data_IF_254398274860
#
_entry.id   IF_254398274860
#
_cell.length_a   1.000
_cell.length_b   1.000
_cell.length_c   1.000
_cell.angle_alpha   90.00
_cell.angle_beta   90.00
_cell.angle_gamma   90.00
#
_symmetry.space_group_name_H-M   'P 1'
#
loop_
_entity.id
_entity.type
_entity.pdbx_description
1 polymer ?
#
# COMPACT_ATOMS: atom_id res chain seq x y z
N UNK A 1 20.82 -105.89 15.53
CA UNK A 1 21.92 -104.44 14.95
C UNK A 1 20.53 -103.29 15.25
N UNK A 2 20.47 -102.71 16.43
CA UNK A 2 19.22 -101.94 16.85
C UNK A 2 19.99 -100.42 16.65
N UNK A 3 19.19 -99.27 15.83
CA UNK A 3 19.48 -98.38 15.86
C UNK A 3 18.72 -97.05 16.45
N UNK A 4 18.52 -96.52 17.55
CA UNK A 4 17.67 -96.01 17.94
C UNK A 4 18.07 -94.31 17.43
N UNK A 5 17.10 -94.07 17.30
CA UNK A 5 16.42 -91.98 16.85
C UNK A 5 15.93 -91.53 18.05
N UNK A 6 16.96 -90.89 18.30
CA UNK A 6 16.61 -89.43 19.38
C UNK A 6 16.18 -88.72 18.67
N UNK A 7 14.52 -88.62 19.64
CA UNK A 7 13.74 -86.92 18.82
C UNK A 7 14.19 -85.92 19.49
N UNK A 8 14.70 -84.73 18.66
CA UNK A 8 15.30 -83.48 19.13
C UNK A 8 13.90 -82.81 18.74
N UNK A 9 13.69 -82.38 20.11
CA UNK A 9 12.02 -81.14 20.62
C UNK A 9 12.79 -79.73 20.15
N UNK A 10 12.18 -79.50 19.52
CA UNK A 10 12.34 -78.06 18.50
C UNK A 10 11.15 -76.99 19.61
N UNK A 11 11.97 -76.11 19.96
CA UNK A 11 11.08 -75.32 21.24
C UNK A 11 10.97 -74.01 20.53
N UNK A 12 9.63 -73.33 20.07
CA UNK A 12 9.20 -72.12 19.39
C UNK A 12 9.64 -71.01 20.51
N UNK A 13 10.43 -70.49 20.04
CA UNK A 13 10.67 -68.91 20.80
C UNK A 13 9.84 -67.91 20.21
N UNK A 14 8.31 -67.90 20.91
CA UNK A 14 7.91 -66.44 20.55
C UNK A 14 8.27 -65.01 20.43
N UNK A 15 8.85 -64.45 19.47
CA UNK A 15 9.20 -63.11 19.58
C UNK A 15 8.34 -62.47 19.54
N UNK A 16 8.05 -61.79 20.99
CA UNK A 16 7.21 -60.33 20.57
C UNK A 16 7.57 -59.23 20.39
N UNK A 17 6.92 -58.93 18.74
CA UNK A 17 7.46 -57.66 18.53
C UNK A 17 6.74 -56.40 19.23
N UNK A 18 7.53 -55.72 19.86
CA UNK A 18 6.79 -54.32 20.14
C UNK A 18 6.14 -52.91 19.29
N UNK A 19 5.01 -53.15 19.45
CA UNK A 19 4.19 -52.43 18.48
C UNK A 19 5.03 -50.61 18.43
N UNK A 20 5.35 -50.40 17.43
CA UNK A 20 5.99 -49.15 17.80
C UNK A 20 4.46 -47.98 16.87
N UNK A 21 3.94 -47.80 17.95
CA UNK A 21 2.81 -46.58 17.80
C UNK A 21 3.24 -45.76 16.95
N UNK A 22 3.37 -45.22 15.82
CA UNK A 22 3.89 -44.14 15.24
C UNK A 22 2.38 -43.01 15.48
N UNK A 23 2.65 -42.09 16.89
CA UNK A 23 1.70 -40.97 16.80
C UNK A 23 2.43 -39.95 15.70
N UNK A 24 1.45 -40.09 14.59
CA UNK A 24 1.12 -38.94 13.43
C UNK A 24 1.06 -37.68 13.78
N UNK A 25 1.70 -37.07 14.22
CA UNK A 25 1.52 -35.83 14.52
C UNK A 25 0.87 -34.92 13.40
N UNK A 26 -0.69 -35.08 12.95
CA UNK A 26 -1.45 -34.42 12.49
C UNK A 26 -0.99 -32.22 12.63
N UNK A 27 0.11 -31.73 11.96
CA UNK A 27 0.02 -30.75 12.00
C UNK A 27 -1.03 -29.63 11.51
N UNK A 28 -2.31 -29.59 12.11
CA UNK A 28 -3.02 -28.78 11.29
C UNK A 28 -2.03 -27.75 11.36
N UNK A 29 -1.93 -27.11 9.37
CA UNK A 29 -1.72 -25.95 8.98
C UNK A 29 -3.19 -25.09 9.10
N UNK A 30 -3.41 -24.52 10.26
CA UNK A 30 -4.46 -23.38 10.19
C UNK A 30 -4.21 -22.57 8.62
N UNK A 31 -4.56 -22.95 8.18
CA UNK A 31 -5.06 -22.11 6.65
C UNK A 31 -5.57 -20.78 7.30
N UNK A 32 -4.45 -19.98 7.15
CA UNK A 32 -4.92 -18.58 7.51
C UNK A 32 -6.39 -18.12 6.86
N UNK A 33 -7.31 -17.81 7.35
CA UNK A 33 -8.98 -17.73 6.75
C UNK A 33 -8.93 -15.88 6.51
N UNK A 34 -9.13 -15.18 5.60
CA UNK A 34 -9.47 -14.03 5.57
C UNK A 34 -10.81 -13.74 6.80
N UNK A 35 -9.75 -12.09 7.37
CA UNK A 35 -10.32 -12.16 8.39
C UNK A 35 -12.04 -12.06 8.39
N UNK A 36 -12.60 -12.12 9.66
CA UNK A 36 -14.23 -12.22 10.03
C UNK A 36 -14.78 -10.88 9.91
N UNK A 37 -15.95 -10.52 9.34
CA UNK A 37 -16.62 -9.54 8.83
C UNK A 37 -16.57 -8.62 10.37
N UNK A 38 -16.79 -9.39 11.31
CA UNK A 38 -16.47 -8.86 13.04
C UNK A 38 -15.31 -7.66 13.35
N UNK A 39 -13.80 -8.55 12.69
CA UNK A 39 -12.48 -8.22 12.58
C UNK A 39 -12.46 -6.53 12.12
N UNK A 40 -13.44 -6.65 10.77
CA UNK A 40 -13.13 -5.88 9.91
C UNK A 40 -13.91 -4.69 10.47
N UNK A 41 -15.18 -5.10 10.93
CA UNK A 41 -15.82 -3.62 11.76
C UNK A 41 -15.23 -3.32 12.80
N UNK A 42 -14.82 -4.38 13.77
CA UNK A 42 -13.51 -3.76 14.50
C UNK A 42 -12.60 -2.41 14.20
N UNK A 43 -11.78 -2.99 12.83
CA UNK A 43 -10.94 -1.56 13.01
C UNK A 43 -11.53 -0.83 11.94
N UNK A 44 -12.37 -0.53 11.26
CA UNK A 44 -13.44 0.77 11.09
C UNK A 44 -13.83 1.51 12.51
N UNK A 45 -14.14 0.32 13.44
CA UNK A 45 -14.57 1.34 14.67
C UNK A 45 -13.53 1.82 15.11
N UNK A 46 -12.68 1.31 15.36
CA UNK A 46 -10.71 1.97 15.62
C UNK A 46 -10.34 3.41 14.62
N UNK A 47 -10.63 3.05 13.34
CA UNK A 47 -10.18 4.11 12.32
C UNK A 47 -11.26 5.18 12.45
N UNK A 48 -12.53 5.05 12.57
CA UNK A 48 -13.50 6.33 12.84
C UNK A 48 -13.41 6.81 14.18
N UNK A 49 -12.68 5.99 14.78
CA UNK A 49 -12.44 6.66 16.64
C UNK A 49 -10.65 7.07 16.51
N UNK A 50 -10.27 7.10 15.29
CA UNK A 50 -8.33 7.85 15.84
C UNK A 50 -7.96 7.13 16.61
N UNK A 51 -8.14 5.60 16.94
CA UNK A 51 -7.33 4.90 18.02
C UNK A 51 -6.59 4.05 17.36
N UNK A 52 -5.29 3.78 17.59
CA UNK A 52 -4.65 2.31 17.74
C UNK A 52 -5.29 1.06 17.60
N UNK A 53 -5.00 0.45 15.87
CA UNK A 53 -6.02 -0.93 16.38
C UNK A 53 -4.68 -2.22 16.27
N UNK A 54 -4.91 -2.99 16.52
CA UNK A 54 -4.58 -4.73 16.84
C UNK A 54 -4.32 -4.94 14.50
N UNK A 55 -5.36 -4.61 14.08
CA UNK A 55 -5.22 -4.86 12.94
C UNK A 55 -5.80 -6.17 12.68
N UNK A 56 -4.83 -7.13 11.75
CA UNK A 56 -5.52 -8.55 11.12
C UNK A 56 -4.69 -9.34 11.38
N UNK A 57 -3.41 -9.10 12.43
CA UNK A 57 -2.15 -9.92 12.27
C UNK A 57 -1.08 -9.47 11.87
N UNK A 58 0.29 -9.78 12.02
CA UNK A 58 1.73 -9.46 11.96
C UNK A 58 1.74 -10.58 10.80
N UNK A 59 1.40 -12.10 10.76
CA UNK A 59 1.83 -13.41 10.31
C UNK A 59 0.48 -13.18 9.33
N UNK A 60 -0.52 -12.48 8.70
CA UNK A 60 -1.16 -12.57 7.66
C UNK A 60 -0.80 -12.90 6.46
N UNK A 61 -1.54 -13.95 5.51
CA UNK A 61 -0.64 -14.13 4.39
C UNK A 61 -0.94 -13.18 3.18
N UNK A 62 -0.24 -13.26 2.30
CA UNK A 62 -0.93 -12.03 1.20
C UNK A 62 -2.36 -12.10 0.51
N UNK A 63 -2.51 -13.19 0.60
CA UNK A 63 -3.92 -13.73 -0.01
C UNK A 63 -4.92 -13.24 0.85
N UNK A 64 -4.70 -13.62 2.35
CA UNK A 64 -6.22 -12.61 3.41
C UNK A 64 -5.86 -11.59 3.78
N UNK A 65 -4.79 -11.10 3.09
CA UNK A 65 -3.93 -9.18 3.48
C UNK A 65 -5.08 -8.69 2.26
N UNK A 66 -5.36 -9.07 1.04
CA UNK A 66 -6.26 -8.80 -0.29
C UNK A 66 -7.47 -9.06 -0.14
N UNK A 67 -7.55 -10.39 0.87
CA UNK A 67 -9.32 -10.27 0.89
C UNK A 67 -10.03 -9.28 2.39
N UNK A 68 -8.65 -9.23 3.10
CA UNK A 68 -9.08 -8.25 4.21
C UNK A 68 -9.32 -6.79 3.53
N UNK A 69 -8.44 -6.40 2.83
CA UNK A 69 -8.20 -5.11 2.06
C UNK A 69 -9.91 -5.15 1.69
N UNK A 70 -10.13 -6.50 0.33
CA UNK A 70 -11.26 -5.74 0.02
C UNK A 70 -12.70 -5.67 0.72
N UNK A 71 -12.83 -6.47 1.90
CA UNK A 71 -14.11 -6.43 2.40
C UNK A 71 -13.78 -4.62 3.43
N UNK A 72 -11.91 -5.10 3.83
CA UNK A 72 -12.14 -3.14 4.54
C UNK A 72 -13.07 -2.45 3.73
N UNK A 73 -12.69 -2.36 2.05
CA UNK A 73 -13.01 -0.99 1.76
C UNK A 73 -14.44 -0.90 1.33
N UNK A 74 -15.38 -2.18 1.43
CA UNK A 74 -16.99 -1.61 1.17
C UNK A 74 -16.91 -0.78 2.99
N UNK A 75 -16.51 -1.32 3.70
CA UNK A 75 -16.50 -0.93 5.24
C UNK A 75 -16.28 0.75 5.40
N UNK A 76 -14.91 0.61 4.65
CA UNK A 76 -14.95 1.87 4.82
C UNK A 76 -15.90 2.94 4.04
N UNK A 77 -16.64 2.76 2.49
CA UNK A 77 -17.49 3.86 2.68
C UNK A 77 -17.92 4.48 3.15
N UNK A 78 -18.78 4.00 4.10
CA UNK A 78 -19.41 4.41 5.43
C UNK A 78 -18.62 5.77 6.02
N UNK A 79 -17.45 5.33 6.11
CA UNK A 79 -16.59 6.56 6.78
C UNK A 79 -16.32 7.73 5.65
N UNK A 80 -15.48 7.30 5.04
CA UNK A 80 -14.46 7.58 3.88
C UNK A 80 -15.13 8.31 2.62
N UNK A 81 -16.84 7.75 2.28
CA UNK A 81 -16.75 8.00 0.95
C UNK A 81 -17.21 7.20 0.16
N UNK A 82 -16.86 7.57 -1.13
CA UNK A 82 -16.95 6.52 -2.32
C UNK A 82 -15.26 6.52 -2.54
N UNK A 83 -15.22 5.44 -3.26
CA UNK A 83 -13.96 5.18 -3.80
C UNK A 83 -13.58 6.30 -4.94
N UNK A 84 -12.49 6.95 -5.14
CA UNK A 84 -12.22 8.11 -6.61
C UNK A 84 -10.89 7.39 -7.05
N UNK A 85 -10.25 6.44 -6.49
CA UNK A 85 -9.11 6.18 -6.97
C UNK A 85 -8.28 4.73 -5.86
N UNK A 86 -7.04 5.20 -6.62
CA UNK A 86 -6.04 3.87 -6.06
C UNK A 86 -4.65 4.79 -5.35
N UNK A 87 -3.96 4.28 -4.93
CA UNK A 87 -2.67 4.71 -4.18
C UNK A 87 -1.80 3.39 -4.44
N UNK A 88 -0.69 3.72 -4.53
CA UNK A 88 0.67 3.03 -4.96
C UNK A 88 1.46 3.23 -3.34
N UNK A 89 1.37 1.70 -2.73
CA UNK A 89 2.94 2.24 -1.58
C UNK A 89 4.17 1.23 -1.90
N UNK A 90 4.86 1.17 -0.89
CA UNK A 90 6.33 0.72 -1.68
C UNK A 90 6.66 0.19 -2.79
N UNK A 91 6.88 1.50 -3.31
CA UNK A 91 6.92 1.76 -4.67
C UNK A 91 8.85 2.01 -4.83
N UNK A 92 9.20 2.18 -3.57
CA UNK A 92 10.83 2.07 -3.22
C UNK A 92 11.60 1.16 -2.74
N UNK A 93 12.09 0.52 -3.25
CA UNK A 93 13.41 -1.15 -3.03
C UNK A 93 13.60 -1.03 -1.47
N UNK A 94 14.07 -0.11 -0.97
CA UNK A 94 14.34 0.09 0.34
C UNK A 94 13.17 0.16 1.51
N UNK A 95 11.62 0.13 1.21
CA UNK A 95 10.88 0.11 1.95
C UNK A 95 10.42 -1.40 1.64
N UNK A 96 10.66 -1.91 0.25
CA UNK A 96 10.06 -3.47 0.13
C UNK A 96 10.82 -4.29 0.79
N UNK A 97 12.12 -3.69 1.10
CA UNK A 97 12.81 -4.82 1.70
C UNK A 97 12.92 -4.40 3.24
N UNK A 98 12.30 -3.57 4.13
CA UNK A 98 11.98 -3.00 5.59
C UNK A 98 10.94 -3.94 5.70
N UNK A 99 9.63 -3.97 4.86
CA UNK A 99 8.70 -4.55 4.87
C UNK A 99 8.45 -6.12 4.61
N UNK A 100 9.40 -6.68 3.83
CA UNK A 100 9.80 -7.57 3.58
C UNK A 100 8.26 -8.03 2.15
N UNK A 101 8.05 -7.61 1.64
CA UNK A 101 7.66 -7.06 0.50
C UNK A 101 7.91 -7.67 -0.67
N UNK A 102 7.76 -8.21 -1.70
CA UNK A 102 9.13 -8.21 -3.52
C UNK A 102 8.06 -7.43 -4.48
N UNK A 103 7.46 -5.96 -3.66
CA UNK A 103 6.85 -5.62 -5.04
C UNK A 103 5.99 -4.58 -4.21
N UNK A 104 5.67 -3.56 -5.18
CA UNK A 104 4.80 -2.33 -4.96
C UNK A 104 3.57 -2.98 -4.20
N UNK A 105 2.69 -1.95 -3.18
CA UNK A 105 1.09 -2.64 -3.14
C UNK A 105 0.20 -1.47 -3.26
N UNK A 106 -1.32 -1.95 -3.42
CA UNK A 106 -1.84 -0.54 -3.43
C UNK A 106 -3.20 -0.72 -2.29
N UNK A 107 -3.86 0.27 -2.45
CA UNK A 107 -5.11 0.54 -1.53
C UNK A 107 -5.87 1.63 -2.34
N UNK A 108 -7.12 1.44 -2.06
CA UNK A 108 -8.25 2.15 -1.98
C UNK A 108 -8.37 3.85 -1.44
N UNK A 109 -8.32 4.62 -2.52
CA UNK A 109 -8.62 6.23 -2.06
C UNK A 109 -10.55 6.67 -2.22
N UNK A 110 -10.46 7.51 -1.35
CA UNK A 110 -12.05 7.76 -1.02
C UNK A 110 -12.05 9.58 -0.79
N UNK A 111 -13.50 9.72 -1.61
CA UNK A 111 -13.80 11.31 -1.93
C UNK A 111 -13.75 12.44 -0.59
N UNK A 112 -14.08 11.45 0.41
CA UNK A 112 -14.63 12.83 1.68
C UNK A 112 -13.00 12.88 2.37
N UNK A 113 -12.13 12.90 2.63
CA UNK A 113 -11.00 13.27 2.66
C UNK A 113 -9.94 13.46 1.67
N UNK A 114 -10.40 13.84 0.54
CA UNK A 114 -9.53 14.38 -0.52
C UNK A 114 -10.08 16.12 -0.41
N UNK A 115 -8.92 16.64 -0.12
CA UNK A 115 -9.54 17.88 0.38
C UNK A 115 -8.56 18.49 -0.77
N UNK A 116 -9.24 19.79 -1.40
CA UNK A 116 -8.88 21.07 -2.13
C UNK A 116 -7.64 21.61 -1.30
N UNK A 117 -6.79 22.44 -2.09
CA UNK A 117 -5.59 23.39 -1.91
C UNK A 117 -5.32 24.14 -1.17
N UNK A 118 -4.79 24.50 -0.30
CA UNK A 118 -4.99 25.52 1.13
C UNK A 118 -5.95 24.78 2.05
N UNK A 119 -5.67 23.70 2.31
CA UNK A 119 -6.34 23.12 2.80
C UNK A 119 -6.08 23.31 4.59
N UNK A 120 -6.79 23.23 5.67
CA UNK A 120 -6.32 23.05 7.07
C UNK A 120 -6.60 22.13 7.29
N UNK A 121 -6.32 21.25 8.32
CA UNK A 121 -6.38 19.72 8.54
C UNK A 121 -6.14 19.94 10.07
N UNK A 122 -7.03 18.95 11.23
CA UNK A 122 -6.08 18.74 12.36
C UNK A 122 -5.19 18.17 12.26
N UNK A 123 -4.21 17.86 12.80
CA UNK A 123 -2.98 17.63 13.15
C UNK A 123 -3.10 16.47 13.94
N UNK A 124 -3.90 15.92 14.20
CA UNK A 124 -4.41 14.55 15.51
C UNK A 124 -5.68 14.25 13.96
N UNK A 125 -5.67 14.10 12.77
CA UNK A 125 -6.51 13.64 11.77
C UNK A 125 -6.71 11.91 12.09
N UNK A 126 -5.75 11.04 12.78
CA UNK A 126 -5.81 9.92 12.85
C UNK A 126 -4.92 9.15 14.36
N UNK A 127 -5.01 7.91 14.11
CA UNK A 127 -4.26 7.57 15.41
C UNK A 127 -2.62 7.74 15.40
N UNK A 128 -2.14 8.01 14.12
CA UNK A 128 -0.29 7.84 13.85
C UNK A 128 -0.69 8.56 12.66
N UNK A 129 -0.95 10.21 12.69
CA UNK A 129 -0.97 10.77 11.54
C UNK A 129 0.26 11.27 10.91
N UNK A 130 0.34 11.14 9.80
CA UNK A 130 1.47 11.24 9.27
C UNK A 130 0.99 12.38 7.36
N UNK A 131 2.50 12.88 7.10
CA UNK A 131 2.27 13.62 5.85
C UNK A 131 3.31 12.91 5.06
N UNK A 132 2.98 13.09 3.18
CA UNK A 132 4.16 13.02 2.56
C UNK A 132 4.08 13.19 1.26
N UNK A 133 5.03 13.73 0.34
CA UNK A 133 4.90 14.02 -0.59
C UNK A 133 4.80 13.07 -1.44
N UNK A 134 3.60 13.19 -2.43
CA UNK A 134 3.42 11.96 -3.84
C UNK A 134 3.07 12.92 -4.90
N UNK A 135 2.52 12.40 -5.80
CA UNK A 135 1.85 12.64 -6.84
C UNK A 135 1.16 11.84 -7.78
N UNK A 136 -0.19 12.45 -8.38
CA UNK A 136 -1.58 11.96 -8.82
C UNK A 136 -1.19 12.20 -9.88
N UNK A 137 -1.88 10.99 -10.62
CA UNK A 137 -2.04 10.63 -12.00
C UNK A 137 -3.79 10.54 -11.83
N UNK A 138 -3.89 11.96 -13.03
CA UNK A 138 -5.67 11.26 -13.62
C UNK A 138 -5.82 10.44 -14.97
N UNK A 139 -6.61 9.33 -14.22
CA UNK A 139 -6.48 8.53 -15.72
C UNK A 139 -7.87 9.28 -16.21
N UNK A 140 -7.64 9.30 -17.94
CA UNK A 140 -8.45 9.94 -19.03
C UNK A 140 -9.40 8.49 -19.49
N UNK A 141 -8.75 7.31 -19.45
CA UNK A 141 -9.52 6.12 -19.74
C UNK A 141 -8.29 4.96 -19.19
N UNK A 142 -9.66 3.48 -19.48
CA UNK A 142 -8.49 2.27 -19.15
C UNK A 142 -7.35 1.68 -20.11
N UNK A 143 -7.46 2.84 -21.23
CA UNK A 143 -6.12 2.05 -22.12
C UNK A 143 -4.59 2.44 -20.92
N UNK A 144 -4.64 2.92 -20.15
CA UNK A 144 -3.61 3.55 -19.05
C UNK A 144 -3.00 1.92 -19.30
N UNK A 145 -4.15 0.81 -18.50
CA UNK A 145 -3.28 -0.41 -18.00
C UNK A 145 -2.94 -1.26 -19.38
N UNK A 146 -3.16 -0.48 -20.48
CA UNK A 146 -2.67 -1.39 -21.71
C UNK A 146 -1.10 -0.70 -22.57
N UNK A 147 -0.99 0.07 -22.51
CA UNK A 147 0.37 1.56 -22.93
C UNK A 147 1.81 0.25 -22.48
N UNK A 148 2.69 0.07 -23.17
CA UNK A 148 3.52 -0.34 -22.99
C UNK A 148 4.84 0.62 -23.01
N UNK A 149 4.88 1.99 -23.09
CA UNK A 149 5.72 2.88 -22.69
C UNK A 149 5.21 3.63 -22.73
N UNK A 150 5.91 4.35 -21.62
CA UNK A 150 5.42 6.05 -20.62
C UNK A 150 4.83 7.00 -21.66
N UNK A 151 5.17 7.06 -22.95
CA UNK A 151 5.16 7.92 -24.05
C UNK A 151 3.46 7.54 -24.42
N UNK A 152 3.24 6.09 -24.37
CA UNK A 152 1.72 5.86 -24.57
C UNK A 152 0.97 5.97 -23.80
N UNK A 153 1.46 5.91 -22.44
CA UNK A 153 0.80 6.28 -20.81
C UNK A 153 0.23 7.68 -21.13
N UNK A 154 1.14 8.73 -21.34
CA UNK A 154 0.93 9.66 -21.56
C UNK A 154 -0.55 10.21 -22.61
N UNK A 155 -0.72 9.15 -23.21
CA UNK A 155 -1.74 9.83 -24.31
C UNK A 155 -3.35 9.09 -23.12
N UNK A 156 -3.33 8.29 -22.25
CA UNK A 156 -4.32 7.92 -21.36
C UNK A 156 -4.64 8.51 -19.79
N UNK A 157 -3.48 9.50 -19.60
CA UNK A 157 -3.20 10.84 -18.78
C UNK A 157 -4.56 11.81 -19.28
N UNK A 158 -5.05 12.36 -18.19
CA UNK A 158 -6.27 13.50 -18.31
C UNK A 158 -5.08 14.84 -18.13
N UNK A 159 -4.63 14.62 -16.37
CA UNK A 159 -4.02 15.40 -15.72
C UNK A 159 -2.64 15.09 -14.68
N UNK A 160 -1.95 15.81 -14.42
CA UNK A 160 -0.86 15.31 -13.42
C UNK A 160 -2.07 16.43 -11.88
N UNK A 161 -1.68 16.18 -10.49
CA UNK A 161 -1.60 16.57 -9.71
C UNK A 161 -0.92 16.76 -8.36
N UNK A 162 0.19 17.68 -8.14
CA UNK A 162 0.83 17.71 -7.04
C UNK A 162 -0.33 17.52 -6.12
N UNK A 163 0.26 16.25 -5.05
CA UNK A 163 -0.53 16.23 -3.38
C UNK A 163 0.20 15.50 -2.30
N UNK A 164 -0.20 16.23 -0.91
CA UNK A 164 0.01 15.96 0.11
C UNK A 164 -0.86 14.88 0.82
N UNK A 165 -0.20 13.54 0.65
CA UNK A 165 -0.44 12.26 1.08
C UNK A 165 -0.79 12.34 2.96
N UNK A 166 -1.82 11.96 3.23
CA UNK A 166 -1.91 11.75 4.70
C UNK A 166 -2.48 10.68 5.02
N UNK A 167 -1.30 9.73 5.40
CA UNK A 167 -1.24 8.33 6.09
C UNK A 167 -1.54 8.19 7.62
N UNK A 168 -2.16 6.98 7.83
CA UNK A 168 -2.15 6.85 9.08
C UNK A 168 -1.90 5.56 10.08
N UNK A 169 -0.67 5.46 10.33
CA UNK A 169 -0.02 4.24 10.41
C UNK A 169 -0.61 3.60 11.88
N UNK A 170 -1.80 3.78 11.90
CA UNK A 170 -2.46 2.81 13.48
C UNK A 170 -2.45 1.70 13.66
N UNK A 171 -1.52 0.90 13.53
CA UNK A 171 -1.52 -0.43 13.82
C UNK A 171 -0.20 -0.10 14.46
N UNK A 172 -0.63 -1.55 16.16
CA UNK A 172 -0.05 -1.45 16.87
C UNK A 172 0.87 -2.17 16.66
N UNK A 173 2.19 -1.66 17.30
CA UNK A 173 3.54 -2.28 17.57
C UNK A 173 3.99 -2.14 16.26
N UNK A 174 5.23 -3.18 15.85
CA UNK A 174 5.84 -3.45 14.42
C UNK A 174 4.80 -4.46 13.60
N UNK A 175 4.66 -3.98 12.27
CA UNK A 175 3.64 -4.25 11.54
C UNK A 175 4.72 -5.06 10.03
N UNK A 176 4.01 -6.11 9.27
CA UNK A 176 4.23 -6.47 8.21
C UNK A 176 3.81 -5.29 6.85
N UNK A 177 4.35 -6.17 5.83
CA UNK A 177 3.86 -5.10 4.82
C UNK A 177 2.51 -5.69 4.48
N UNK A 178 2.14 -7.12 4.79
CA UNK A 178 0.94 -7.80 4.53
C UNK A 178 -0.02 -7.16 5.69
N UNK A 179 0.27 -7.03 6.71
CA UNK A 179 -0.57 -6.09 7.75
C UNK A 179 -0.95 -4.94 7.15
N UNK A 180 -0.20 -4.11 6.51
CA UNK A 180 0.01 -2.93 6.01
C UNK A 180 -1.43 -2.83 4.97
N UNK A 181 -0.74 -3.62 3.98
CA UNK A 181 -2.11 -4.49 2.84
C UNK A 181 -3.60 -4.20 3.32
N UNK A 182 -3.45 -5.21 4.24
CA UNK A 182 -5.01 -5.50 4.84
C UNK A 182 -5.58 -4.32 5.44
N UNK A 183 -4.92 -3.43 5.76
CA UNK A 183 -5.43 -2.58 6.47
C UNK A 183 -5.00 -1.09 5.07
N UNK A 184 -5.59 -1.60 4.15
CA UNK A 184 -5.41 -0.47 2.35
C UNK A 184 -4.42 0.36 2.62
N UNK A 185 -3.02 -0.12 2.90
CA UNK A 185 -2.05 0.66 2.80
C UNK A 185 -1.51 2.12 3.43
N UNK A 186 -2.36 2.12 4.91
CA UNK A 186 -2.29 3.25 5.65
C UNK A 186 -3.05 4.67 4.85
N UNK A 187 -4.04 4.77 3.92
CA UNK A 187 -4.66 5.55 3.33
C UNK A 187 -5.82 6.55 4.28
N UNK A 188 -5.94 7.36 4.26
CA UNK A 188 -6.45 8.24 5.76
C UNK A 188 -7.07 9.28 4.40
N UNK A 189 -6.13 10.15 3.86
CA UNK A 189 -6.96 11.32 3.10
C UNK A 189 -5.79 12.12 2.24
N UNK A 190 -5.73 12.85 1.75
CA UNK A 190 -4.68 14.09 1.36
C UNK A 190 -5.12 15.18 0.38
N UNK A 191 -4.24 15.79 0.44
CA UNK A 191 -4.48 17.47 -0.46
C UNK A 191 -4.22 17.42 -1.84
N UNK A 192 -5.40 17.82 -2.24
CA UNK A 192 -4.86 18.07 -3.68
C UNK A 192 -4.35 19.98 -4.68
N UNK A 193 -3.38 19.43 -5.14
CA UNK A 193 -2.62 21.02 -5.76
C UNK A 193 -3.60 21.12 -7.12
N UNK A 194 -2.82 22.09 -7.76
CA UNK A 194 -3.63 22.47 -8.99
C UNK A 194 -3.25 22.02 -10.46
N UNK A 195 -3.97 21.15 -11.25
CA UNK A 195 -4.03 20.20 -12.35
C UNK A 195 -2.58 20.65 -13.33
N UNK A 196 -2.11 19.96 -13.75
CA UNK A 196 -1.12 20.13 -14.15
C UNK A 196 -1.86 19.02 -15.64
N UNK A 197 -1.57 20.56 -16.49
CA UNK A 197 -1.69 19.53 -18.35
C UNK A 197 -0.73 18.76 -18.78
N UNK A 198 -1.00 17.88 -19.19
CA UNK A 198 -0.42 16.58 -19.63
C UNK A 198 -0.02 16.51 -21.11
N UNK A 199 1.40 17.00 -21.88
CA UNK A 199 1.94 16.85 -22.84
C UNK A 199 2.63 15.40 -23.14
N UNK A 200 2.20 15.13 -24.22
CA UNK A 200 2.63 13.98 -24.93
C UNK A 200 3.64 14.35 -25.71
N UNK A 201 4.62 13.86 -25.02
CA UNK A 201 6.19 13.95 -25.40
C UNK A 201 7.19 13.82 -24.82
N UNK A 202 8.38 13.10 -25.37
CA UNK A 202 9.80 13.19 -24.70
C UNK A 202 10.05 14.39 -23.83
N UNK A 203 10.27 15.04 -24.15
CA UNK A 203 10.75 16.15 -23.45
C UNK A 203 9.74 16.46 -22.52
N UNK A 204 8.47 16.26 -22.00
CA UNK A 204 7.46 16.06 -20.80
C UNK A 204 7.82 14.77 -19.54
N UNK A 205 7.99 13.59 -20.30
CA UNK A 205 8.68 12.70 -19.69
C UNK A 205 10.09 12.99 -19.33
N UNK A 206 10.93 13.78 -19.78
CA UNK A 206 12.29 13.98 -18.97
C UNK A 206 12.13 14.86 -18.18
N UNK A 207 11.21 15.72 -18.09
CA UNK A 207 11.19 16.52 -17.18
C UNK A 207 10.37 16.32 -15.87
N UNK A 208 9.20 14.85 -16.11
CA UNK A 208 9.17 14.53 -14.65
C UNK A 208 10.37 13.96 -14.29
N UNK A 209 10.94 12.61 -14.68
CA UNK A 209 11.89 11.87 -14.12
C UNK A 209 13.16 13.35 -13.61
N UNK A 210 13.43 14.30 -14.54
CA UNK A 210 14.35 15.15 -13.98
C UNK A 210 14.12 16.49 -12.91
N UNK A 211 12.41 16.36 -12.80
CA UNK A 211 12.34 17.34 -11.38
C UNK A 211 12.69 17.24 -10.10
N UNK A 212 12.76 17.85 -8.88
CA UNK A 212 13.05 17.89 -8.23
C UNK A 212 11.90 18.32 -7.39
N UNK A 213 11.41 17.28 -6.77
CA UNK A 213 10.50 17.36 -5.33
C UNK A 213 10.72 17.95 -4.12
N UNK A 214 10.60 18.66 -3.76
CA UNK A 214 10.79 19.76 -2.42
C UNK A 214 9.62 19.84 -1.08
N UNK A 215 9.73 19.21 -0.16
CA UNK A 215 9.00 18.87 1.08
C UNK A 215 10.15 20.17 1.75
N UNK A 216 9.03 21.46 2.49
CA UNK A 216 9.89 22.64 3.38
C UNK A 216 8.51 22.40 4.13
N UNK A 217 9.02 22.99 5.53
CA UNK A 217 8.16 23.81 6.45
C UNK A 217 7.65 25.17 6.20
N UNK A 218 6.98 25.42 5.95
CA UNK A 218 6.88 27.21 5.18
C UNK A 218 6.86 27.96 6.29
N UNK A 219 6.99 27.75 7.28
CA UNK A 219 6.99 28.49 8.88
C UNK A 219 8.32 28.90 9.38
N UNK A 220 9.37 27.92 9.19
CA UNK A 220 10.52 28.10 9.23
C UNK A 220 11.76 28.12 7.86
N UNK A 221 10.52 27.53 6.67
CA UNK A 221 11.88 27.70 5.78
C UNK A 221 12.23 26.65 5.88
N UNK A 222 12.40 25.54 6.51
CA UNK A 222 13.37 24.47 6.79
C UNK A 222 12.97 22.99 5.80
N UNK A 223 13.70 22.85 4.80
CA UNK A 223 13.72 21.73 4.04
C UNK A 223 13.43 20.29 4.68
N UNK A 224 12.39 19.94 5.09
CA UNK A 224 12.32 18.38 5.77
C UNK A 224 12.46 17.29 4.89
N UNK A 225 12.71 17.55 2.74
CA UNK A 225 13.01 16.32 2.34
C UNK A 225 12.81 16.93 0.67
N UNK A 226 14.01 16.01 -0.08
CA UNK A 226 14.08 16.55 -1.76
C UNK A 226 14.43 15.06 -2.14
N UNK A 227 13.62 14.80 -3.41
CA UNK A 227 14.18 13.84 -3.96
C UNK A 227 13.60 14.29 -6.03
N UNK A 228 14.53 13.31 -6.21
CA UNK A 228 14.06 13.63 -7.92
C UNK A 228 12.96 12.54 -8.44
N UNK A 229 12.15 13.06 -9.73
CA UNK A 229 11.36 12.62 -10.60
C UNK A 229 11.52 11.48 -10.30
N UNK A 230 12.81 10.94 -10.75
CA UNK A 230 13.23 9.15 -11.38
C UNK A 230 13.33 8.75 -9.78
N UNK A 231 13.36 9.35 -8.44
CA UNK A 231 12.79 8.66 -7.73
C UNK A 231 11.56 7.44 -7.63
N UNK A 232 10.76 7.59 -7.87
CA UNK A 232 9.79 6.58 -8.48
C UNK A 232 9.58 5.89 -9.66
N UNK A 233 10.09 4.28 -9.55
CA UNK A 233 10.37 3.61 -10.64
C UNK A 233 10.91 4.51 -11.29
N UNK A 234 12.48 5.21 -11.54
CA UNK A 234 12.96 5.58 -12.72
C UNK A 234 12.04 6.90 -13.84
N UNK A 235 10.86 7.07 -13.32
CA UNK A 235 9.77 7.76 -14.12
C UNK A 235 8.09 7.80 -13.82
N UNK A 236 7.52 8.85 -12.36
CA UNK A 236 6.60 9.15 -12.16
C UNK A 236 5.80 7.90 -13.11
N UNK A 237 5.44 8.19 -14.61
CA UNK A 237 4.81 7.59 -15.50
C UNK A 237 4.91 5.97 -15.22
N UNK A 238 5.96 5.67 -14.89
CA UNK A 238 6.18 4.18 -14.87
C UNK A 238 5.37 3.79 -13.50
N UNK A 239 5.31 4.13 -12.20
CA UNK A 239 4.26 3.93 -11.59
C UNK A 239 3.11 3.78 -11.65
N UNK A 240 2.41 4.90 -12.07
CA UNK A 240 0.98 5.12 -12.83
C UNK A 240 0.77 3.02 -13.84
N UNK A 241 2.14 3.27 -14.99
CA UNK A 241 1.92 2.26 -15.84
C UNK A 241 1.59 0.90 -14.63
N UNK A 242 2.58 0.43 -13.48
CA UNK A 242 2.47 -0.60 -13.00
C UNK A 242 0.93 -0.51 -12.08
N UNK A 243 0.61 0.60 -11.38
CA UNK A 243 -0.50 0.45 -10.83
C UNK A 243 -2.16 0.16 -11.69
N UNK A 244 -1.61 0.73 -12.87
CA UNK A 244 -2.86 0.64 -13.69
C UNK A 244 -2.86 -0.96 -14.59
N UNK A 245 -1.82 -1.32 -14.71
CA UNK A 245 -1.36 -2.89 -14.59
C UNK A 245 -2.02 -3.77 -13.68
N UNK A 246 -1.56 -3.69 -12.51
CA UNK A 246 -1.88 -4.70 -10.87
C UNK A 246 -3.46 -4.24 -11.08
N UNK A 247 -3.93 -3.06 -11.09
CA UNK A 247 -5.34 -3.05 -11.04
C UNK A 247 -6.58 -3.81 -11.97
N UNK A 248 -6.03 -4.20 -13.53
CA UNK A 248 -6.48 -4.81 -14.33
C UNK A 248 -5.92 -6.32 -13.99
N UNK A 249 -4.94 -6.51 -13.66
CA UNK A 249 -4.89 -8.26 -13.25
C UNK A 249 -6.01 -8.44 -11.79
N UNK A 250 -6.33 -7.42 -11.37
CA UNK A 250 -6.95 -7.33 -10.38
C UNK A 250 -8.78 -7.38 -10.48
N UNK A 251 -9.19 -7.21 -11.94
CA UNK A 251 -10.16 -7.43 -12.41
C UNK A 251 -11.23 -5.76 -12.25
N UNK A 252 -9.85 -4.82 -12.32
CA UNK A 252 -10.53 -3.57 -11.95
C UNK A 252 -10.08 -2.81 -13.30
N UNK A 253 -11.26 -2.37 -13.82
CA UNK A 253 -11.32 -1.34 -14.95
C UNK A 253 -11.28 0.65 -14.38
N UNK A 254 -9.91 1.03 -15.18
CA UNK A 254 -9.97 2.39 -14.66
C UNK A 254 -11.27 3.17 -15.49
N UNK A 255 -11.26 4.20 -15.13
CA UNK A 255 -12.72 4.95 -15.44
C UNK A 255 -11.92 6.41 -15.65
N UNK A 256 -12.58 7.38 -16.36
CA UNK A 256 -11.89 8.73 -16.76
C UNK A 256 -12.07 9.24 -15.19
N UNK A 257 -11.18 10.11 -14.84
CA UNK A 257 -11.41 10.72 -13.77
C UNK A 257 -10.78 10.14 -11.97
N UNK A 258 -10.60 8.55 -12.86
CA UNK A 258 -9.88 8.10 -11.31
C UNK A 258 -8.63 8.42 -10.81
N UNK A 259 -8.40 8.73 -9.70
CA UNK A 259 -7.07 9.05 -9.09
C UNK A 259 -6.01 7.81 -9.09
N UNK A 260 -5.10 8.35 -9.32
CA UNK A 260 -3.78 6.89 -8.73
C UNK A 260 -3.13 8.31 -8.46
N UNK A 261 -2.63 8.12 -7.50
CA UNK A 261 -1.33 8.09 -6.48
C UNK A 261 -0.27 7.80 -6.78
N UNK A 262 0.99 7.90 -6.45
CA UNK A 262 2.27 6.94 -7.36
C UNK A 262 3.16 6.89 -6.00
N UNK A 263 2.85 7.20 -4.68
CA UNK A 263 3.79 6.60 -3.82
C UNK A 263 4.58 8.05 -3.28
N UNK A 264 4.90 7.88 -2.04
CA UNK A 264 5.85 9.04 -1.20
C UNK A 264 7.07 9.05 -2.04
N UNK A 265 7.68 10.20 -2.51
CA UNK A 265 8.82 11.12 -2.85
C UNK A 265 10.38 10.74 -1.88
N UNK A 266 9.66 11.29 -0.73
CA UNK A 266 10.25 11.18 0.89
C UNK A 266 9.56 10.58 2.17
N UNK A 267 10.75 9.85 2.85
CA UNK A 267 9.64 9.00 4.04
C UNK A 267 8.49 10.08 4.85
N UNK A 268 7.14 9.65 4.68
CA UNK A 268 6.47 10.31 5.83
C UNK A 268 7.09 10.91 6.95
N UNK A 269 6.07 11.92 7.10
CA UNK A 269 6.79 12.65 8.73
C UNK A 269 5.38 12.90 9.48
N UNK A 270 5.69 13.09 10.88
CA UNK A 270 4.56 13.07 11.95
C UNK A 270 3.93 14.37 11.44
N UNK A 271 2.84 14.62 11.82
CA UNK A 271 2.54 15.87 11.56
C UNK A 271 2.91 16.64 13.03
N UNK A 272 1.97 17.71 13.37
CA UNK A 272 2.11 19.18 14.19
C UNK A 272 1.32 19.98 14.11
N UNK A 273 0.54 20.56 15.28
CA UNK A 273 -0.12 21.36 15.45
C UNK A 273 0.72 22.99 15.01
N UNK A 274 -0.01 23.84 14.04
CA UNK A 274 0.50 24.90 13.69
C UNK A 274 1.77 24.77 12.57
N UNK A 275 1.88 23.85 12.44
CA UNK A 275 2.69 23.47 11.03
C UNK A 275 1.87 23.55 9.62
N UNK A 276 2.88 24.11 8.99
CA UNK A 276 2.52 24.58 7.61
C UNK A 276 3.26 23.93 6.43
N UNK A 277 3.17 23.02 5.68
CA UNK A 277 3.95 22.28 4.58
C UNK A 277 3.37 22.82 3.41
N UNK A 278 4.73 22.96 2.45
CA UNK A 278 4.38 22.85 1.34
C UNK A 278 5.37 21.66 0.50
N UNK A 279 4.77 21.10 -1.05
CA UNK A 279 5.43 20.10 -1.42
C UNK A 279 5.54 21.13 -2.78
N UNK A 280 6.58 20.96 -3.10
CA UNK A 280 6.79 22.07 -4.63
C UNK A 280 7.69 20.99 -5.78
N UNK A 281 7.15 21.06 -7.21
CA UNK A 281 7.83 20.18 -7.73
C UNK A 281 8.60 21.16 -8.87
N UNK A 282 10.04 20.84 -8.79
CA UNK A 282 10.93 22.11 -9.57
C UNK A 282 11.11 21.75 -10.77
N UNK A 283 10.71 22.17 -11.75
CA UNK A 283 11.31 21.73 -13.34
C UNK A 283 10.50 21.22 -14.02
N UNK A 284 8.82 21.17 -13.38
CA UNK A 284 7.68 21.29 -14.03
C UNK A 284 7.09 22.65 -14.62
N UNK A 285 6.44 23.00 -15.40
CA UNK A 285 6.08 24.29 -15.72
C UNK A 285 5.42 25.01 -14.63
N UNK A 286 5.72 25.99 -14.32
CA UNK A 286 5.74 26.96 -13.39
C UNK A 286 6.08 26.39 -11.83
N UNK A 287 6.59 25.45 -11.90
CA UNK A 287 7.05 24.76 -10.86
C UNK A 287 5.53 24.28 -9.62
N UNK A 288 5.04 23.82 -9.69
CA UNK A 288 3.30 23.64 -9.11
C UNK A 288 3.80 23.63 -7.56
N UNK A 289 2.91 23.69 -6.82
CA UNK A 289 3.26 23.28 -5.36
C UNK A 289 1.81 23.21 -4.96
N UNK A 290 1.96 22.46 -3.92
CA UNK A 290 0.53 21.89 -2.88
C UNK A 290 0.81 22.37 -1.33
N UNK A 291 -0.30 22.93 -0.25
CA UNK A 291 0.77 23.27 0.62
C UNK A 291 -0.69 22.68 1.66
N UNK A 292 -0.20 22.44 3.13
CA UNK A 292 -1.61 21.87 4.28
C UNK A 292 -1.08 22.88 5.19
N UNK A 293 -1.83 23.09 6.16
CA UNK A 293 -1.71 23.71 7.25
C UNK A 293 -2.20 22.81 8.83
N UNK A 294 -1.79 22.49 9.51
CA UNK A 294 -2.24 21.32 10.96
C UNK A 294 -2.45 22.23 11.63
N UNK A 295 -3.62 22.13 12.37
CA UNK A 295 -4.34 22.87 13.44
C UNK A 295 -4.62 21.96 14.29
#
# INVERSE_FOLDING_TARGET
MNINFARQGFAWRSLAMPAVLVLTMLSSHVLAACPTDAAIDAYVADFAAKRISKGFGNDISAVDAECAKKKLSIKLRKVLGQPVGYKAGFTNVALQQRFNVDGPRWGYMYDRDMIDILAVVPAEFGARPLYEADFIVVAKDAGLADAKTPLEALGHIEFLVPFIELPDLMLEGTFSGNAMVATNVAFRGGVLGMEIPVVKSQAFLDALANMTVVMTDENSGKELGRAKGSALMDNPINAAMWLAQDLKKNGIALKRGDLLSLGGYVPPQPTKTGMRVQVKYIGLPGDPAVSVEFN
#
